data_IF_270941745433
#
_entry.id   IF_270941745433
#
_cell.length_a   1.000
_cell.length_b   1.000
_cell.length_c   1.000
_cell.angle_alpha   90.00
_cell.angle_beta   90.00
_cell.angle_gamma   90.00
#
_symmetry.space_group_name_H-M   'P 1'
#
loop_
_entity.id
_entity.type
_entity.pdbx_description
1 polymer ?
#
# COMPACT_ATOMS: atom_id res chain seq x y z
N UNK A 1 12.30 21.54 -3.93
CA UNK A 1 12.52 20.42 -3.00
C UNK A 1 11.16 18.75 -3.00
N UNK A 2 11.78 17.90 -3.36
CA UNK A 2 10.95 16.83 -3.23
C UNK A 2 10.56 16.97 -1.45
N UNK A 3 9.25 16.87 -1.20
CA UNK A 3 8.58 16.83 0.13
C UNK A 3 8.63 15.41 0.74
N UNK A 4 9.17 14.63 -0.11
CA UNK A 4 9.78 12.90 0.10
C UNK A 4 11.53 13.06 0.55
N UNK A 5 12.54 14.12 -0.03
CA UNK A 5 13.59 14.23 0.60
C UNK A 5 13.97 14.30 1.86
N UNK A 6 14.96 13.09 2.06
CA UNK A 6 15.60 12.64 3.37
C UNK A 6 14.54 12.38 4.65
N UNK A 7 12.92 12.02 4.15
CA UNK A 7 11.88 11.04 4.87
C UNK A 7 12.39 9.50 4.89
N UNK A 8 11.89 9.05 5.71
CA UNK A 8 11.79 7.67 5.82
C UNK A 8 10.57 7.03 5.70
N UNK A 9 10.31 6.03 4.58
CA UNK A 9 8.86 5.12 4.18
C UNK A 9 9.01 4.19 4.39
N UNK A 10 8.41 3.13 5.44
CA UNK A 10 8.20 1.69 5.62
C UNK A 10 6.89 1.45 4.34
N UNK A 11 7.57 0.42 3.47
CA UNK A 11 5.97 -0.17 2.31
C UNK A 11 6.55 -1.76 2.76
N UNK A 12 4.99 -2.22 2.73
CA UNK A 12 4.82 -3.55 2.69
C UNK A 12 4.21 -4.19 1.51
N UNK A 13 4.72 -5.07 1.12
CA UNK A 13 4.34 -5.91 0.00
C UNK A 13 5.41 -5.39 -1.01
N UNK A 14 6.52 -5.20 -0.81
CA UNK A 14 7.62 -4.29 -1.50
C UNK A 14 7.95 -5.12 -2.42
N UNK A 15 8.22 -6.48 -2.50
CA UNK A 15 9.19 -7.35 -3.67
C UNK A 15 8.62 -7.14 -5.14
N UNK A 16 7.38 -6.62 -5.14
CA UNK A 16 6.64 -6.60 -6.42
C UNK A 16 5.19 -5.99 -6.84
N UNK A 17 5.26 -5.54 -8.42
CA UNK A 17 4.26 -4.44 -8.32
C UNK A 17 4.24 -2.95 -7.81
N UNK A 18 3.25 -2.54 -7.48
CA UNK A 18 3.25 -1.02 -7.03
C UNK A 18 3.93 -0.91 -5.75
N UNK A 19 4.58 -1.89 -4.90
CA UNK A 19 5.26 -1.49 -3.64
C UNK A 19 6.64 -1.53 -4.16
N UNK A 20 6.94 -2.69 -5.28
CA UNK A 20 8.58 -2.35 -5.53
C UNK A 20 8.70 -0.73 -6.11
N UNK A 21 7.69 -0.46 -7.00
CA UNK A 21 7.72 0.83 -8.60
C UNK A 21 7.14 1.88 -7.01
N UNK A 22 6.72 2.02 -6.24
CA UNK A 22 6.83 2.78 -5.03
C UNK A 22 8.02 2.97 -4.59
N UNK A 23 9.15 2.12 -3.77
CA UNK A 23 10.44 2.20 -3.11
C UNK A 23 11.29 3.04 -4.20
N UNK A 24 11.27 2.30 -5.48
CA UNK A 24 12.28 3.10 -6.23
C UNK A 24 11.84 4.70 -6.68
N UNK A 25 10.38 4.69 -6.30
CA UNK A 25 10.07 6.36 -7.12
C UNK A 25 10.64 6.75 -5.36
N UNK A 26 10.13 6.54 -4.32
CA UNK A 26 10.46 7.40 -3.33
C UNK A 26 12.80 7.44 -3.24
N UNK A 27 13.01 6.28 -3.08
CA UNK A 27 13.96 6.17 -3.18
C UNK A 27 14.74 7.32 -4.55
N UNK A 28 14.12 7.59 -5.67
CA UNK A 28 14.34 8.70 -6.52
C UNK A 28 14.34 10.01 -6.43
N UNK A 29 13.40 10.13 -5.18
CA UNK A 29 13.10 11.41 -4.85
C UNK A 29 13.79 11.66 -3.53
N UNK A 30 14.44 10.92 -3.19
CA UNK A 30 15.93 11.25 -1.96
C UNK A 30 15.12 10.65 -0.93
N UNK A 31 14.39 9.68 -0.47
CA UNK A 31 13.74 9.10 0.47
C UNK A 31 14.78 7.89 1.16
N UNK A 32 14.65 7.74 2.74
CA UNK A 32 15.02 6.45 2.76
C UNK A 32 13.68 5.55 2.44
N UNK A 33 14.24 3.93 2.11
CA UNK A 33 13.32 3.21 2.03
C UNK A 33 13.98 1.89 2.92
N UNK A 34 12.17 1.35 3.59
CA UNK A 34 12.47 0.01 3.84
C UNK A 34 11.28 -0.87 3.97
N UNK A 35 12.15 -2.00 2.69
CA UNK A 35 11.52 -2.74 2.08
C UNK A 35 10.78 -3.83 2.49
N UNK A 36 9.84 -4.11 2.73
CA UNK A 36 9.21 -5.36 3.86
C UNK A 36 8.29 -5.80 2.45
N UNK A 37 8.61 -7.77 2.77
CA UNK A 37 7.75 -8.53 2.04
C UNK A 37 8.48 -10.17 2.44
N UNK A 38 7.91 -11.11 1.89
CA UNK A 38 7.92 -12.27 2.94
C UNK A 38 9.01 -13.27 1.97
N UNK A 39 9.72 -12.75 0.68
CA UNK A 39 10.66 -12.85 0.12
C UNK A 39 11.93 -12.36 0.14
N UNK A 40 13.00 -12.51 0.92
CA UNK A 40 13.63 -11.60 0.85
C UNK A 40 14.46 -11.37 0.15
N UNK A 41 14.93 -12.62 -1.18
CA UNK A 41 15.49 -12.02 -2.17
C UNK A 41 15.30 -11.24 -2.92
N UNK A 42 14.11 -10.86 -3.38
CA UNK A 42 13.59 -10.20 -4.55
C UNK A 42 13.03 -8.53 -3.88
N UNK A 43 13.33 -8.54 -1.95
CA UNK A 43 13.34 -6.97 -1.68
C UNK A 43 14.74 -6.69 -1.57
N UNK A 44 15.91 -7.43 -1.49
CA UNK A 44 17.29 -7.34 -1.62
C UNK A 44 17.51 -6.76 -2.52
N UNK A 45 17.28 -7.63 -3.55
CA UNK A 45 17.52 -7.18 -5.27
C UNK A 45 17.34 -5.71 -5.18
N UNK A 46 16.07 -5.12 -4.90
CA UNK A 46 15.38 -3.67 -5.19
C UNK A 46 16.36 -3.04 -4.11
N UNK A 47 16.50 -3.64 -3.01
CA UNK A 47 17.73 -2.57 -2.13
C UNK A 47 18.48 -2.28 -2.37
N UNK A 48 19.31 -3.36 -2.76
CA UNK A 48 20.89 -3.27 -3.68
C UNK A 48 20.93 -1.82 -5.37
N UNK A 49 19.11 -2.55 -5.72
CA UNK A 49 19.70 -1.72 -6.71
C UNK A 49 19.71 -0.04 -6.72
N UNK A 50 18.37 0.06 -5.49
CA UNK A 50 18.43 1.58 -4.73
C UNK A 50 19.60 2.30 -4.22
N UNK A 51 20.70 1.06 -3.38
CA UNK A 51 21.58 1.87 -3.18
C UNK A 51 22.66 1.78 -3.70
N UNK A 52 22.88 1.22 -5.73
CA UNK A 52 23.43 0.77 -6.28
C UNK A 52 23.29 2.21 -7.13
N UNK A 53 22.62 2.76 -6.88
CA UNK A 53 21.96 3.89 -7.34
C UNK A 53 22.24 5.06 -6.82
N UNK A 54 22.59 5.18 -5.56
CA UNK A 54 23.22 6.22 -4.63
C UNK A 54 21.98 6.61 -3.60
N UNK A 55 20.46 5.74 -3.42
CA UNK A 55 19.79 6.37 -2.66
C UNK A 55 20.02 5.54 -1.07
N UNK A 56 19.16 5.43 -0.56
CA UNK A 56 19.17 4.79 0.77
C UNK A 56 17.97 3.70 0.36
N UNK A 57 18.50 2.54 1.21
CA UNK A 57 17.14 1.28 1.20
C UNK A 57 17.59 0.10 2.36
N UNK A 58 17.05 0.14 2.98
CA UNK A 58 16.79 -1.32 4.37
C UNK A 58 16.04 -2.27 3.73
N UNK A 59 16.51 -4.02 3.97
CA UNK A 59 14.90 -4.85 3.20
C UNK A 59 14.68 -5.64 4.49
N UNK A 60 13.69 -6.23 4.97
CA UNK A 60 13.78 -7.25 6.07
C UNK A 60 12.63 -8.15 5.95
N UNK A 61 12.53 -9.51 5.92
CA UNK A 61 11.83 -10.37 6.34
C UNK A 61 10.25 -10.17 6.78
N UNK A 62 9.26 -10.07 6.29
CA UNK A 62 8.00 -9.56 7.07
C UNK A 62 6.67 -10.75 6.22
N UNK A 63 6.07 -11.18 7.59
CA UNK A 63 4.92 -11.71 7.27
C UNK A 63 3.33 -10.29 7.86
N UNK A 64 2.94 -9.73 6.75
CA UNK A 64 2.16 -8.78 7.68
C UNK A 64 1.01 -9.24 8.36
N UNK A 65 0.68 -10.49 8.37
CA UNK A 65 -0.45 -11.52 9.65
C UNK A 65 0.18 -11.27 10.48
N UNK A 66 1.84 -11.20 10.94
CA UNK A 66 2.22 -11.17 12.26
C UNK A 66 2.54 -10.07 12.60
N UNK A 67 2.22 -9.50 13.86
CA UNK A 67 2.70 -8.55 14.45
C UNK A 67 3.60 -8.39 14.77
N UNK A 68 4.49 -9.28 15.38
CA UNK A 68 6.23 -9.29 15.67
C UNK A 68 6.82 -8.81 14.03
N UNK A 69 6.47 -9.25 13.28
CA UNK A 69 7.33 -9.17 11.82
C UNK A 69 6.94 -7.40 11.44
N UNK A 70 5.56 -7.12 11.52
CA UNK A 70 5.47 -6.10 11.33
C UNK A 70 6.01 -4.75 12.25
N UNK A 71 6.57 -4.83 13.72
CA UNK A 71 7.00 -4.59 14.85
C UNK A 71 8.63 -4.39 14.25
N UNK A 72 9.12 -5.42 14.27
CA UNK A 72 10.56 -5.48 13.59
C UNK A 72 11.20 -4.79 12.40
N UNK A 73 10.03 -4.04 11.33
CA UNK A 73 10.48 -3.77 10.36
C UNK A 73 10.27 -2.02 10.80
N UNK A 74 9.59 -1.88 12.07
CA UNK A 74 9.35 -0.22 12.28
C UNK A 74 10.59 -0.10 13.07
N UNK A 75 11.14 -1.00 13.75
CA UNK A 75 12.33 -1.02 14.44
C UNK A 75 13.51 -1.15 13.87
N UNK A 76 13.31 -1.39 12.31
CA UNK A 76 14.17 -1.05 11.50
C UNK A 76 14.15 0.22 11.05
N UNK A 77 13.27 0.47 10.76
CA UNK A 77 13.44 2.17 10.24
C UNK A 77 13.77 3.20 11.38
N UNK A 78 13.27 2.55 12.71
CA UNK A 78 13.97 3.88 13.59
C UNK A 78 15.33 3.26 13.75
N UNK A 79 16.29 2.10 13.29
CA UNK A 79 17.36 2.00 14.16
C UNK A 79 18.10 2.58 12.57
N UNK A 80 17.98 2.43 11.41
CA UNK A 80 18.46 2.65 10.17
C UNK A 80 18.67 4.02 9.70
N UNK A 81 17.00 4.57 9.74
CA UNK A 81 16.93 5.85 9.64
C UNK A 81 16.48 7.08 10.25
N UNK A 82 16.46 6.70 11.96
CA UNK A 82 16.09 7.32 12.69
C UNK A 82 14.44 7.73 13.00
N UNK A 83 13.54 6.48 12.22
CA UNK A 83 11.78 6.62 12.09
C UNK A 83 11.02 6.47 10.89
N UNK A 84 9.91 6.89 11.48
CA UNK A 84 8.91 6.38 10.46
C UNK A 84 8.11 7.74 10.20
N UNK A 85 8.37 8.52 8.46
CA UNK A 85 7.18 9.51 8.55
C UNK A 85 5.89 8.83 7.52
N UNK A 86 6.51 7.73 6.69
CA UNK A 86 5.19 7.53 5.82
C UNK A 86 5.26 6.18 5.99
N UNK A 87 4.17 5.45 6.43
CA UNK A 87 3.75 4.15 6.21
C UNK A 87 2.44 3.98 4.91
N UNK A 88 3.31 3.09 3.77
CA UNK A 88 2.49 2.52 2.67
C UNK A 88 2.15 0.63 2.58
N UNK A 89 0.78 0.16 3.23
CA UNK A 89 -0.15 -0.31 3.84
C UNK A 89 -0.29 -0.84 2.37
N UNK A 90 0.76 -1.62 1.40
CA UNK A 90 0.18 -2.30 0.31
C UNK A 90 0.48 -3.45 0.25
N UNK A 91 1.04 -4.51 0.91
CA UNK A 91 0.45 -6.02 1.12
C UNK A 91 -1.09 -6.24 0.97
N UNK A 92 -1.11 -7.10 -0.45
CA UNK A 92 -2.38 -7.38 -0.37
C UNK A 92 -2.37 -8.36 -1.20
N UNK A 93 -3.61 -9.68 -1.13
CA UNK A 93 -4.17 -11.18 -1.67
C UNK A 93 -5.07 -11.32 -2.45
N UNK A 94 -5.62 -11.54 -3.68
CA UNK A 94 -7.00 -11.53 -4.15
C UNK A 94 -7.52 -13.22 -3.67
N UNK A 95 -6.82 -13.91 -4.13
CA UNK A 95 -6.77 -15.59 -3.80
C UNK A 95 -7.26 -15.84 -2.59
N UNK A 96 -8.87 -16.37 -2.09
CA UNK A 96 -8.85 -17.62 -3.28
C UNK A 96 -10.65 -16.77 -3.89
N UNK A 97 -9.72 -16.85 -5.53
CA UNK A 97 -10.87 -16.25 -6.20
C UNK A 97 -12.54 -17.49 -6.81
N UNK A 98 -13.20 -17.32 -6.10
CA UNK A 98 -14.43 -18.04 -6.18
C UNK A 98 -15.69 -18.04 -5.09
N UNK A 99 -17.04 -18.68 -6.00
CA UNK A 99 -18.09 -18.26 -5.64
C UNK A 99 -18.34 -18.86 -3.97
N UNK A 100 -19.15 -17.59 -3.22
CA UNK A 100 -19.27 -18.10 -1.69
C UNK A 100 -19.53 -19.31 -1.23
N UNK A 101 -20.21 -19.97 -2.07
CA UNK A 101 -20.55 -21.43 -1.47
C UNK A 101 -19.29 -22.38 -1.63
N UNK A 102 -18.25 -22.20 -2.51
CA UNK A 102 -17.71 -23.12 -3.03
C UNK A 102 -16.00 -22.51 -2.39
N UNK A 103 -15.91 -21.33 -1.75
CA UNK A 103 -14.52 -20.88 -1.07
C UNK A 103 -14.09 -21.69 -0.15
N UNK A 104 -12.92 -21.64 0.17
CA UNK A 104 -11.93 -22.35 0.56
C UNK A 104 -12.01 -21.43 1.96
N UNK A 105 -12.41 -22.22 3.22
CA UNK A 105 -12.40 -20.86 4.69
C UNK A 105 -11.65 -21.00 4.86
N UNK A 106 -10.18 -21.43 4.92
CA UNK A 106 -8.71 -21.61 5.48
C UNK A 106 -8.21 -20.41 4.45
N UNK A 107 -8.08 -20.18 3.29
CA UNK A 107 -7.28 -19.38 2.59
C UNK A 107 -8.15 -17.80 2.31
N UNK A 108 -9.51 -18.31 2.74
CA UNK A 108 -10.26 -17.34 2.88
C UNK A 108 -10.12 -15.88 4.19
N UNK A 109 -10.07 -16.81 5.64
CA UNK A 109 -9.34 -16.66 6.24
C UNK A 109 -8.31 -15.97 6.47
N UNK A 110 -7.29 -16.55 5.58
CA UNK A 110 -5.33 -16.09 5.11
C UNK A 110 -5.65 -14.95 4.49
N UNK A 111 -6.88 -14.34 3.60
CA UNK A 111 -6.24 -13.17 2.95
C UNK A 111 -7.39 -12.20 3.71
N UNK A 112 -8.38 -12.09 4.60
CA UNK A 112 -8.48 -11.27 5.89
C UNK A 112 -7.46 -11.16 6.68
N UNK A 113 -6.36 -12.35 7.21
CA UNK A 113 -5.30 -11.82 7.81
C UNK A 113 -4.34 -10.88 7.61
N UNK A 114 -4.03 -11.59 6.15
CA UNK A 114 -3.35 -10.50 5.33
C UNK A 114 -3.80 -8.88 5.02
N UNK A 115 -4.66 -8.62 4.39
CA UNK A 115 -5.46 -7.90 3.92
C UNK A 115 -5.89 -6.30 4.74
N UNK A 116 -6.65 -7.46 5.82
CA UNK A 116 -7.21 -6.70 7.50
C UNK A 116 -6.09 -6.36 8.42
N UNK A 117 -5.76 -7.84 8.95
CA UNK A 117 -4.84 -7.63 9.98
C UNK A 117 -3.59 -6.73 9.69
N UNK A 118 -3.20 -7.16 8.54
CA UNK A 118 -1.66 -6.50 8.44
C UNK A 118 -1.77 -5.16 8.14
N UNK A 119 -2.92 -4.65 7.53
CA UNK A 119 -3.76 -2.65 7.73
C UNK A 119 -3.03 -2.88 9.46
N UNK A 120 -3.81 -3.46 9.82
CA UNK A 120 -4.19 -2.91 11.57
C UNK A 120 -2.56 -3.28 11.87
N UNK A 121 -2.30 -3.97 11.79
CA UNK A 121 -0.37 -4.29 12.39
C UNK A 121 -0.02 -3.25 12.08
N UNK A 122 0.21 -2.24 11.18
CA UNK A 122 1.31 -1.53 10.63
C UNK A 122 0.96 -0.49 11.13
N UNK A 123 -0.64 0.44 11.29
CA UNK A 123 -1.32 1.20 12.05
C UNK A 123 -0.86 1.23 13.52
N UNK A 124 -1.20 0.03 13.73
CA UNK A 124 -0.78 0.09 15.41
C UNK A 124 0.80 0.19 15.59
N UNK A 125 1.55 -0.33 14.99
CA UNK A 125 3.18 -0.31 15.21
C UNK A 125 3.46 1.26 14.90
N UNK A 126 2.88 2.00 13.77
CA UNK A 126 3.15 2.93 13.27
C UNK A 126 2.87 4.49 13.78
N UNK A 127 1.60 4.38 13.87
CA UNK A 127 0.84 5.54 15.19
C UNK A 127 1.20 6.41 15.97
N UNK A 128 1.69 5.22 17.15
CA UNK A 128 2.56 6.06 18.14
C UNK A 128 4.06 6.69 18.17
N UNK A 129 4.48 5.94 17.12
CA UNK A 129 5.98 6.99 16.50
C UNK A 129 5.52 8.01 16.07
N UNK A 130 4.51 8.04 15.06
CA UNK A 130 4.07 9.50 14.11
C UNK A 130 3.36 10.45 15.23
N UNK A 131 3.02 10.38 16.08
CA UNK A 131 1.90 10.73 16.67
C UNK A 131 3.73 10.81 18.01
N UNK A 132 4.28 10.75 17.98
CA UNK A 132 5.65 11.51 18.87
C UNK A 132 6.37 12.14 18.31
N UNK A 133 6.16 11.64 16.84
CA UNK A 133 7.22 12.93 16.20
C UNK A 133 6.62 13.97 15.59
N UNK A 134 5.35 14.23 16.12
CA UNK A 134 4.63 15.24 15.60
C UNK A 134 3.82 15.27 14.35
N UNK A 135 4.31 13.90 13.71
CA UNK A 135 3.82 13.97 11.73
C UNK A 135 4.06 12.87 11.47
N UNK A 136 3.17 12.27 10.51
CA UNK A 136 3.24 11.28 9.59
C UNK A 136 2.26 11.00 8.60
N UNK A 137 2.18 10.12 7.63
CA UNK A 137 1.02 9.90 6.75
C UNK A 137 1.04 8.62 6.88
N UNK A 138 0.34 7.84 6.61
CA UNK A 138 -0.35 6.45 6.40
C UNK A 138 -1.42 6.56 4.85
N UNK A 139 -0.77 5.56 3.97
CA UNK A 139 -0.96 5.65 2.47
C UNK A 139 -1.59 4.38 3.09
N UNK A 140 -3.05 3.50 2.54
CA UNK A 140 -3.21 2.27 2.73
C UNK A 140 -3.71 1.74 1.49
N UNK A 141 -3.56 0.79 0.96
CA UNK A 141 -3.83 0.34 -0.42
C UNK A 141 -4.89 0.02 -0.89
N UNK A 142 -6.30 0.98 -1.01
CA UNK A 142 -7.35 0.67 -1.38
C UNK A 142 -8.22 -0.14 -2.56
N UNK A 143 -9.28 -0.40 -2.97
CA UNK A 143 -9.97 -0.69 -4.12
C UNK A 143 -10.83 -0.26 -4.28
N UNK A 144 -11.58 0.06 -5.44
CA UNK A 144 -13.02 0.03 -5.49
C UNK A 144 -14.16 -1.07 -5.49
N UNK A 145 -13.33 -2.10 -4.67
CA UNK A 145 -14.44 -2.86 -4.35
C UNK A 145 -14.18 -2.98 -2.77
N UNK A 146 -13.99 -2.00 -2.18
CA UNK A 146 -14.64 -1.28 -0.87
C UNK A 146 -16.03 -0.74 -0.87
N UNK A 147 -16.34 -0.56 -2.06
CA UNK A 147 -17.54 0.01 -2.07
C UNK A 147 -18.30 -0.36 -3.38
N UNK A 148 -17.96 -1.62 -4.02
CA UNK A 148 -18.42 -2.29 -4.36
C UNK A 148 -18.18 -3.71 -4.51
N UNK A 149 -19.69 -4.26 -4.29
CA UNK A 149 -19.21 -5.74 -4.53
C UNK A 149 -19.26 -6.71 -6.09
N UNK A 150 -18.19 -6.98 -5.88
CA UNK A 150 -17.83 -8.10 -7.15
C UNK A 150 -18.20 -9.63 -6.71
N UNK A 151 -18.32 -10.34 -8.03
CA UNK A 151 -18.80 -11.45 -7.67
C UNK A 151 -17.40 -12.64 -7.61
N UNK A 152 -17.29 -13.65 -6.69
CA UNK A 152 -16.22 -13.89 -6.73
C UNK A 152 -14.92 -13.63 -5.40
N UNK A 153 -14.95 -12.33 -5.19
CA UNK A 153 -13.87 -11.68 -4.43
C UNK A 153 -14.66 -11.36 -2.79
N UNK A 154 -15.53 -12.00 -2.34
CA UNK A 154 -16.46 -12.12 -1.10
C UNK A 154 -15.12 -11.49 0.34
N UNK A 155 -14.09 -12.26 0.60
CA UNK A 155 -13.22 -12.00 1.06
C UNK A 155 -12.52 -10.57 0.92
N UNK A 156 -11.90 -10.31 -0.58
CA UNK A 156 -11.62 -9.40 -1.30
C UNK A 156 -12.68 -7.84 -0.73
N UNK A 157 -13.77 -8.04 -1.27
CA UNK A 157 -14.46 -6.76 -1.08
C UNK A 157 -14.91 -6.44 0.90
N UNK A 158 -14.99 -7.57 1.39
CA UNK A 158 -15.04 -7.79 2.82
C UNK A 158 -13.72 -6.73 3.23
N UNK A 159 -12.62 -7.42 2.89
CA UNK A 159 -11.22 -6.70 3.28
C UNK A 159 -10.83 -5.21 3.16
N UNK A 160 -11.02 -4.85 1.42
CA UNK A 160 -11.22 -3.51 1.02
C UNK A 160 -12.04 -2.76 1.94
N UNK A 161 -13.51 -2.88 1.97
CA UNK A 161 -13.86 -2.17 3.19
C UNK A 161 -13.38 -2.22 4.36
N UNK A 162 -13.41 -2.92 4.88
CA UNK A 162 -12.32 -3.21 6.05
C UNK A 162 -11.26 -1.70 6.34
N UNK A 163 -10.54 -2.01 5.56
CA UNK A 163 -9.76 -0.80 5.24
C UNK A 163 -9.70 0.03 5.38
N UNK A 164 -10.90 0.70 4.30
CA UNK A 164 -11.79 1.49 4.21
C UNK A 164 -12.10 2.90 5.56
N UNK A 165 -12.80 1.53 6.18
CA UNK A 165 -13.17 2.07 7.70
C UNK A 165 -12.02 2.18 8.64
N UNK A 166 -11.35 1.44 8.35
CA UNK A 166 -9.97 1.96 9.45
C UNK A 166 -9.33 2.90 9.02
N UNK A 167 -9.27 3.21 7.71
CA UNK A 167 -8.50 4.55 7.42
C UNK A 167 -8.97 5.44 8.32
N UNK A 168 -10.27 5.67 7.84
CA UNK A 168 -11.12 6.27 8.58
C UNK A 168 -11.06 6.87 9.84
N UNK A 169 -11.12 5.61 10.63
CA UNK A 169 -11.00 5.73 11.89
C UNK A 169 -9.53 6.05 12.85
N UNK A 170 -8.08 5.59 11.77
CA UNK A 170 -7.07 6.22 11.91
C UNK A 170 -6.41 7.53 11.34
N UNK A 171 -7.54 8.69 10.58
CA UNK A 171 -7.04 9.71 10.48
C UNK A 171 -7.91 10.64 11.72
N UNK A 172 -9.16 9.74 12.08
CA UNK A 172 -9.73 10.45 13.43
C UNK A 172 -9.09 10.39 14.22
N UNK A 173 -8.20 9.33 14.98
CA UNK A 173 -7.70 9.26 16.23
C UNK A 173 -6.34 9.97 15.82
N UNK A 174 -5.73 10.22 15.18
CA UNK A 174 -4.26 11.18 14.85
C UNK A 174 -5.12 12.57 14.81
N UNK A 175 -6.51 12.95 15.29
CA UNK A 175 -6.83 14.39 15.52
C UNK A 175 -6.56 15.37 14.81
N UNK A 176 -6.18 16.74 15.08
CA UNK A 176 -5.60 18.05 14.64
C UNK A 176 -4.06 17.60 14.77
N UNK A 177 -3.67 16.58 14.67
CA UNK A 177 -2.23 16.49 14.55
C UNK A 177 -1.75 16.93 12.79
N UNK A 178 -0.58 16.94 12.15
CA UNK A 178 -0.32 17.25 10.76
C UNK A 178 -0.31 15.75 10.36
N UNK A 179 -0.16 14.81 10.98
CA UNK A 179 -0.32 13.40 10.26
C UNK A 179 -2.04 13.27 9.88
N UNK A 180 -1.92 12.38 8.69
CA UNK A 180 -3.14 11.73 8.46
C UNK A 180 -2.91 10.41 7.57
N UNK A 181 -4.05 9.64 7.73
CA UNK A 181 -4.56 8.46 7.15
C UNK A 181 -5.14 8.61 5.82
N UNK A 182 -4.84 8.26 5.03
CA UNK A 182 -5.64 8.02 3.62
C UNK A 182 -5.56 7.13 2.61
N UNK A 183 -6.56 6.59 1.87
CA UNK A 183 -6.96 5.51 1.03
C UNK A 183 -6.51 5.75 -0.20
N UNK A 184 -5.67 4.86 -1.35
CA UNK A 184 -5.65 5.16 -2.66
C UNK A 184 -6.42 3.77 -3.22
N UNK A 185 -7.31 3.96 -4.11
CA UNK A 185 -7.82 3.41 -5.26
C UNK A 185 -7.59 3.03 -6.64
N UNK A 186 -6.28 2.39 -6.97
CA UNK A 186 -5.32 2.85 -7.99
C UNK A 186 -6.10 2.05 -9.07
N UNK A 187 -7.74 1.85 -8.59
CA UNK A 187 -7.93 0.56 -10.22
C UNK A 187 -7.20 -0.35 -10.38
N UNK A 188 -7.46 -0.71 -12.05
CA UNK A 188 -6.97 -2.02 -12.33
C UNK A 188 -5.43 -1.89 -12.99
N UNK A 189 -4.39 -1.92 -12.17
CA UNK A 189 -2.95 -1.84 -12.43
C UNK A 189 -2.20 -2.76 -12.92
N UNK A 190 -1.45 -2.94 -13.91
CA UNK A 190 -0.27 -4.17 -14.78
C UNK A 190 0.41 -4.58 -13.27
N UNK A 191 -0.07 -5.56 -12.58
CA UNK A 191 0.37 -6.53 -11.68
C UNK A 191 -0.06 -8.22 -11.92
N UNK A 192 0.67 -8.91 -11.53
CA UNK A 192 0.96 -10.50 -11.50
C UNK A 192 -0.48 -10.32 -11.05
N UNK A 193 -1.61 -9.76 -10.24
CA UNK A 193 -2.98 -10.06 -9.16
C UNK A 193 -3.82 -9.71 -10.54
N UNK A 194 -3.75 -8.83 -11.37
CA UNK A 194 -4.00 -9.04 -12.60
C UNK A 194 -3.98 -10.39 -13.56
N UNK A 195 -3.31 -10.51 -13.48
CA UNK A 195 -2.98 -12.22 -13.88
C UNK A 195 -3.86 -13.31 -13.91
N UNK A 196 -4.14 -13.48 -12.24
CA UNK A 196 -4.89 -14.33 -11.58
C UNK A 196 -6.26 -13.85 -11.65
N UNK A 197 -6.80 -12.63 -11.33
CA UNK A 197 -7.96 -12.21 -11.93
C UNK A 197 -8.51 -12.82 -13.29
N UNK A 198 -7.87 -12.46 -14.11
CA UNK A 198 -8.21 -13.14 -15.32
C UNK A 198 -8.20 -14.46 -16.21
N UNK A 199 -7.08 -15.17 -15.14
CA UNK A 199 -7.33 -16.86 -15.13
C UNK A 199 -8.80 -17.25 -14.55
N UNK A 200 -8.90 -16.79 -13.26
CA UNK A 200 -10.35 -16.74 -12.72
C UNK A 200 -11.82 -16.80 -13.72
N UNK A 201 -12.00 -15.59 -14.44
CA UNK A 201 -13.32 -15.65 -15.44
C UNK A 201 -14.45 -15.48 -14.77
N UNK A 202 -13.99 -14.81 -13.22
CA UNK A 202 -15.54 -15.34 -13.15
C UNK A 202 -16.72 -13.75 -13.10
N UNK A 203 -15.45 -12.84 -12.56
CA UNK A 203 -16.67 -10.79 -12.96
C UNK A 203 -15.61 -10.36 -14.26
N UNK A 204 -16.64 -9.19 -14.41
CA UNK A 204 -15.95 -8.30 -15.55
C UNK A 204 -14.80 -7.71 -15.50
N UNK A 205 -13.96 -7.93 -14.36
CA UNK A 205 -12.55 -7.34 -14.15
C UNK A 205 -11.92 -8.50 -15.22
N UNK A 206 -12.41 -9.50 -15.04
CA UNK A 206 -11.58 -10.70 -15.65
C UNK A 206 -11.55 -10.97 -16.79
N UNK A 207 -12.51 -10.05 -17.67
CA UNK A 207 -12.55 -10.06 -19.18
C UNK A 207 -12.07 -8.74 -19.37
N UNK A 208 -11.65 -7.88 -19.28
CA UNK A 208 -10.83 -6.95 -19.44
C UNK A 208 -9.53 -6.82 -20.00
N UNK A 209 -9.48 -6.23 -21.36
CA UNK A 209 -8.25 -6.22 -21.86
C UNK A 209 -6.51 -5.81 -20.92
N UNK A 210 -5.51 -6.72 -20.96
CA UNK A 210 -4.28 -6.14 -20.51
C UNK A 210 -4.03 -4.72 -20.51
N UNK A 211 -4.59 -4.15 -22.00
CA UNK A 211 -4.19 -2.90 -22.25
C UNK A 211 -4.68 -1.59 -21.86
N UNK A 212 -5.53 -1.87 -20.87
CA UNK A 212 -6.42 -1.20 -20.01
C UNK A 212 -5.94 -0.63 -18.83
N UNK A 213 -5.02 -1.84 -18.45
CA UNK A 213 -4.11 -1.68 -17.31
C UNK A 213 -3.17 -0.48 -17.03
N UNK A 214 -3.46 0.21 -15.64
CA UNK A 214 -2.47 1.80 -15.78
C UNK A 214 -0.95 0.71 -15.76
N UNK A 215 0.10 1.41 -15.63
CA UNK A 215 1.39 1.11 -14.71
C UNK A 215 1.34 0.78 -13.63
N UNK A 216 2.56 0.57 -13.04
CA UNK A 216 2.87 0.09 -11.69
C UNK A 216 3.71 1.92 -11.48
N UNK A 217 4.18 2.66 -12.18
CA UNK A 217 4.59 3.89 -12.01
C UNK A 217 3.42 5.05 -11.84
N UNK A 218 2.08 4.90 -11.79
CA UNK A 218 1.24 5.58 -11.72
C UNK A 218 0.78 5.54 -10.24
N UNK A 219 0.31 4.19 -9.68
CA UNK A 219 -0.07 4.34 -8.25
C UNK A 219 1.45 5.03 -7.86
N UNK A 220 2.03 4.53 -7.74
CA UNK A 220 3.57 4.73 -6.99
C UNK A 220 4.06 6.54 -7.03
N UNK A 221 3.44 6.94 -8.09
CA UNK A 221 3.65 8.36 -8.15
C UNK A 221 2.45 9.48 -7.10
N UNK A 222 0.96 8.54 -7.48
CA UNK A 222 0.23 9.22 -6.83
C UNK A 222 0.31 8.95 -5.24
N UNK A 223 0.57 7.72 -4.48
CA UNK A 223 1.55 7.33 -3.19
C UNK A 223 2.49 8.54 -2.74
N UNK A 224 3.66 8.80 -3.90
CA UNK A 224 4.25 10.19 -3.41
C UNK A 224 3.42 11.50 -3.18
N UNK A 225 2.60 11.42 -3.77
CA UNK A 225 1.36 12.74 -4.11
C UNK A 225 0.80 13.38 -3.09
N UNK A 226 0.06 11.85 -2.28
CA UNK A 226 -0.39 11.48 -1.25
C UNK A 226 -0.10 11.99 0.21
N UNK A 227 1.55 11.61 -0.28
CA UNK A 227 2.63 11.94 1.10
C UNK A 227 2.93 13.48 1.28
N UNK A 228 2.53 14.01 -0.07
CA UNK A 228 2.90 15.82 0.22
C UNK A 228 1.46 16.59 0.90
N UNK A 229 2.12 17.96 1.05
CA UNK A 229 1.04 19.10 1.20
C UNK A 229 -0.34 19.30 0.44
N UNK A 230 0.30 18.90 -0.34
CA UNK A 230 -0.93 19.05 -2.14
C UNK A 230 -2.30 18.02 -1.83
N UNK A 231 -2.06 17.44 -0.90
CA UNK A 231 -2.84 16.34 -0.50
C UNK A 231 -3.75 16.24 0.75
N UNK A 232 -3.44 17.16 1.74
CA UNK A 232 -3.27 17.74 2.74
C UNK A 232 -4.98 17.50 2.88
N UNK A 233 -5.62 17.88 1.96
CA UNK A 233 -7.45 17.89 2.18
C UNK A 233 -8.09 16.51 2.10
N UNK A 234 -7.47 15.46 2.05
CA UNK A 234 -7.90 13.73 1.23
C UNK A 234 -7.76 13.05 2.91
N UNK A 235 -7.45 13.64 3.45
CA UNK A 235 -7.68 13.03 4.94
C UNK A 235 -8.70 12.22 5.49
N UNK A 236 -8.51 10.78 5.38
CA UNK A 236 -9.44 9.60 5.95
C UNK A 236 -10.00 9.04 4.44
N UNK A 237 -9.97 10.04 3.43
CA UNK A 237 -11.11 9.82 2.06
C UNK A 237 -9.89 8.46 1.81
N UNK A 238 -10.73 7.98 0.46
CA UNK A 238 -9.88 6.95 -0.40
C UNK A 238 -9.84 7.54 -2.14
N UNK A 239 -8.95 7.77 -2.04
CA UNK A 239 -8.26 8.89 -3.66
C UNK A 239 -8.46 7.86 -4.68
N UNK A 240 -9.01 7.96 -5.44
CA UNK A 240 -9.08 7.20 -6.76
C UNK A 240 -8.47 7.66 -7.97
N UNK A 241 -7.76 6.30 -8.83
CA UNK A 241 -6.90 6.80 -9.55
C UNK A 241 -7.91 6.35 -10.96
N UNK A 242 -9.07 6.18 -11.21
CA UNK A 242 -10.36 6.68 -12.02
C UNK A 242 -10.75 7.58 -12.04
N UNK A 243 -10.60 8.53 -11.20
CA UNK A 243 -10.77 9.78 -11.29
C UNK A 243 -9.63 10.71 -12.07
N UNK A 244 -10.13 11.65 -13.19
CA UNK A 244 -8.69 12.57 -14.10
C UNK A 244 -9.13 14.03 -13.94
N UNK A 245 -9.68 14.36 -13.08
CA UNK A 245 -8.57 15.22 -12.10
C UNK A 245 -7.72 14.83 -10.63
N UNK A 246 -7.75 13.93 -10.08
CA UNK A 246 -7.04 13.50 -9.40
C UNK A 246 -5.49 12.99 -10.63
N UNK A 247 -5.77 12.18 -11.32
CA UNK A 247 -4.70 11.92 -12.62
C UNK A 247 -4.05 13.21 -12.99
N UNK A 248 -4.66 14.20 -12.95
CA UNK A 248 -4.34 15.71 -13.44
C UNK A 248 -3.25 16.08 -12.33
N UNK A 249 -3.71 16.17 -11.12
CA UNK A 249 -3.19 16.66 -9.74
C UNK A 249 -1.67 16.24 -9.44
N UNK A 250 -1.78 14.94 -9.99
CA UNK A 250 -0.97 14.17 -9.60
C UNK A 250 0.26 14.22 -11.10
N UNK A 251 -0.20 14.31 -11.67
CA UNK A 251 0.63 14.85 -13.40
C UNK A 251 0.47 13.72 -13.87
N UNK A 252 0.21 13.04 -13.76
CA UNK A 252 -0.26 11.19 -14.49
C UNK A 252 -0.32 11.51 -16.05
N UNK A 253 -1.48 12.55 -16.27
CA UNK A 253 -2.20 13.07 -17.60
C UNK A 253 -2.41 14.83 -17.82
N UNK A 254 -2.29 15.23 -19.05
CA UNK A 254 -2.46 16.83 -18.77
C UNK A 254 -3.91 17.09 -18.38
#
# INVERSE_FOLDING_TARGET
MSHLKSKTAVITGASRGIGAATARHFAAEGANVVLAARTTAEIEAIAEEIRGAGGAAAAIACDVSRYEDVEAVMVLADTAFGGVDFLINNAGVIDPISHLETSDPDGWAQAIDINVKGVYYGLRAALPRMKAAGAGVVVNISSGAATSALEGWSHYNASKAAVLSITRTADKELGDSPGRSVGLSPGTVATEMQVLIKASGINPVSQLDPSVHIPTDWPARAIGWLCGPDAAEYRGDDVSLRDEDIRRRVGLID
#
